data_IF_270170773921
#
_entry.id   IF_270170773921
#
_cell.length_a   1.000
_cell.length_b   1.000
_cell.length_c   1.000
_cell.angle_alpha   90.00
_cell.angle_beta   90.00
_cell.angle_gamma   90.00
#
_symmetry.space_group_name_H-M   'P 1'
#
loop_
_entity.id
_entity.type
_entity.pdbx_description
1 polymer ?
#
# COMPACT_ATOMS: atom_id res chain seq x y z
N UNK A 1 17.49 -2.52 90.25
CA UNK A 1 17.87 -2.79 88.88
C UNK A 1 17.14 -3.71 88.35
N UNK A 2 15.75 -3.19 87.86
CA UNK A 2 15.26 -4.19 86.74
C UNK A 2 15.20 -3.83 85.40
N UNK A 3 15.45 -4.92 84.93
CA UNK A 3 16.06 -5.01 83.53
C UNK A 3 14.40 -5.42 82.89
N UNK A 4 14.38 -4.61 81.20
CA UNK A 4 12.96 -4.23 80.49
C UNK A 4 13.68 -5.24 79.61
N UNK A 5 12.97 -6.27 78.96
CA UNK A 5 13.21 -6.55 77.58
C UNK A 5 12.85 -5.77 76.52
N UNK A 6 13.42 -5.84 75.69
CA UNK A 6 13.16 -4.62 74.39
C UNK A 6 13.12 -5.81 73.18
N UNK A 7 11.50 -6.31 72.69
CA UNK A 7 11.00 -6.84 72.00
C UNK A 7 11.09 -6.19 70.60
N UNK A 8 12.13 -6.52 69.59
CA UNK A 8 12.09 -5.74 68.31
C UNK A 8 11.56 -6.80 67.03
N UNK A 9 9.94 -5.89 66.71
CA UNK A 9 9.18 -6.60 66.02
C UNK A 9 9.59 -6.47 64.26
N UNK A 10 10.30 -7.49 63.83
CA UNK A 10 11.30 -7.05 62.05
C UNK A 10 9.56 -7.41 61.64
N UNK A 11 9.45 -6.24 61.03
CA UNK A 11 8.06 -6.60 60.07
C UNK A 11 8.55 -6.38 58.69
N UNK A 12 8.54 -8.43 58.27
CA UNK A 12 8.71 -8.68 56.99
C UNK A 12 7.82 -7.82 55.65
N UNK A 13 8.39 -6.78 55.27
CA UNK A 13 8.08 -5.98 53.96
C UNK A 13 8.33 -7.60 52.71
N UNK A 14 7.18 -8.61 53.18
CA UNK A 14 6.99 -8.90 51.88
C UNK A 14 7.16 -8.15 50.53
N UNK A 15 8.02 -8.13 49.92
CA UNK A 15 8.05 -7.26 48.33
C UNK A 15 6.89 -8.21 47.37
N UNK A 16 5.82 -7.69 47.05
CA UNK A 16 4.92 -7.23 46.16
C UNK A 16 5.86 -6.68 45.04
N UNK A 17 6.56 -7.49 44.68
CA UNK A 17 7.47 -7.12 43.11
C UNK A 17 6.08 -7.79 42.62
N UNK A 18 5.80 -6.22 41.32
CA UNK A 18 4.92 -6.52 40.39
C UNK A 18 5.32 -7.00 39.62
N UNK A 19 4.98 -8.56 39.02
CA UNK A 19 5.84 -9.05 37.71
C UNK A 19 6.13 -8.21 36.63
N UNK A 20 7.15 -7.58 36.29
CA UNK A 20 7.82 -6.75 35.86
C UNK A 20 7.87 -8.11 34.43
N UNK A 21 6.68 -8.64 33.82
CA UNK A 21 7.32 -9.55 32.48
C UNK A 21 8.03 -8.39 31.59
N UNK A 22 9.40 -8.32 31.66
CA UNK A 22 10.34 -7.51 30.66
C UNK A 22 9.14 -8.14 28.86
N UNK A 23 9.10 -6.45 28.63
CA UNK A 23 8.76 -6.79 27.70
C UNK A 23 9.49 -7.88 26.47
N UNK A 24 9.26 -8.66 25.51
CA UNK A 24 9.94 -9.69 24.85
C UNK A 24 9.31 -9.12 22.96
N UNK A 25 10.59 -9.21 22.87
CA UNK A 25 10.54 -9.11 21.22
C UNK A 25 9.95 -10.36 20.72
N UNK A 26 10.30 -11.48 21.34
CA UNK A 26 10.14 -12.93 20.71
C UNK A 26 8.95 -13.88 21.33
N UNK A 27 8.93 -14.41 20.63
CA UNK A 27 8.13 -15.59 21.01
C UNK A 27 8.25 -17.07 20.52
N UNK A 28 8.59 -17.93 21.64
CA UNK A 28 9.16 -19.64 21.08
C UNK A 28 8.28 -20.49 21.26
N UNK A 29 8.74 -21.61 20.44
CA UNK A 29 7.32 -22.57 20.86
C UNK A 29 6.88 -22.95 21.96
N UNK A 30 6.06 -23.43 22.27
CA UNK A 30 5.36 -23.84 23.97
C UNK A 30 4.85 -22.28 24.78
N UNK A 31 5.79 -21.36 24.27
CA UNK A 31 5.16 -19.87 24.76
C UNK A 31 3.51 -19.29 23.49
N UNK A 32 3.15 -18.73 24.51
CA UNK A 32 1.55 -18.23 23.85
C UNK A 32 1.97 -16.70 24.33
N UNK A 33 0.45 -15.85 23.42
CA UNK A 33 0.18 -14.90 23.81
C UNK A 33 -1.54 -14.76 24.12
N UNK A 34 -1.95 -14.26 25.01
CA UNK A 34 -3.39 -14.30 25.38
C UNK A 34 -3.68 -13.52 25.37
N UNK A 35 -5.41 -12.66 25.42
CA UNK A 35 -5.63 -11.88 25.43
C UNK A 35 -5.16 -10.58 27.02
N UNK A 36 -4.53 -9.26 26.36
CA UNK A 36 -4.36 -8.30 27.44
C UNK A 36 -2.47 -8.23 27.82
N UNK A 37 -1.95 -9.66 26.67
CA UNK A 37 -0.77 -9.48 26.58
C UNK A 37 -0.35 -9.55 24.92
N UNK A 38 1.03 -9.17 25.09
CA UNK A 38 1.39 -8.55 23.85
C UNK A 38 3.24 -8.68 23.63
N UNK A 39 3.73 -8.86 22.69
CA UNK A 39 4.90 -8.60 21.89
C UNK A 39 5.24 -7.24 21.91
N UNK A 40 6.54 -6.69 22.15
CA UNK A 40 7.00 -5.41 21.85
C UNK A 40 8.21 -5.25 21.05
N UNK A 41 8.54 -4.95 20.01
CA UNK A 41 9.94 -4.64 19.10
C UNK A 41 10.67 -4.20 20.66
N UNK A 42 11.83 -4.39 19.98
CA UNK A 42 13.11 -4.17 20.93
C UNK A 42 13.43 -2.72 21.19
N UNK A 43 12.99 -1.38 20.21
CA UNK A 43 12.66 0.10 20.49
C UNK A 43 11.22 0.24 21.34
N UNK A 44 10.30 -0.41 21.50
CA UNK A 44 9.12 -0.40 21.64
C UNK A 44 8.10 0.27 21.16
N UNK A 45 8.75 0.52 19.59
CA UNK A 45 7.61 0.97 18.69
C UNK A 45 6.58 0.88 18.15
N UNK A 46 6.58 -0.45 18.02
CA UNK A 46 5.55 -1.57 17.95
C UNK A 46 5.10 -2.39 18.63
N UNK A 47 4.10 -2.63 18.97
CA UNK A 47 3.44 -3.96 19.98
C UNK A 47 2.29 -4.76 18.70
N UNK A 48 2.70 -6.13 19.14
CA UNK A 48 1.49 -7.10 18.67
C UNK A 48 0.55 -7.62 19.62
N UNK A 49 -0.49 -7.63 19.50
CA UNK A 49 -1.40 -8.34 20.19
C UNK A 49 -2.83 -8.36 20.11
N UNK A 50 -4.03 -8.52 21.02
CA UNK A 50 -5.52 -8.47 20.75
C UNK A 50 -6.03 -6.99 20.74
N UNK A 51 -6.92 -7.21 20.10
CA UNK A 51 -7.66 -5.79 19.87
C UNK A 51 -9.07 -5.52 19.26
N UNK A 52 -9.74 -4.34 19.63
CA UNK A 52 -11.15 -4.44 19.07
C UNK A 52 -10.78 -3.10 18.12
N UNK A 53 -11.07 -3.15 16.98
CA UNK A 53 -11.54 -1.76 16.38
C UNK A 53 -12.79 -1.01 16.98
N UNK A 54 -12.85 0.01 17.05
CA UNK A 54 -13.97 0.92 17.22
C UNK A 54 -14.81 0.56 18.51
N UNK A 55 -15.90 0.45 18.51
CA UNK A 55 -16.99 0.23 19.60
C UNK A 55 -17.46 -1.82 18.98
N UNK A 56 -16.85 -2.83 18.06
CA UNK A 56 -16.97 -4.17 18.16
C UNK A 56 -16.31 -4.70 19.34
N UNK A 57 -17.21 -5.71 18.94
CA UNK A 57 -16.78 -6.80 19.95
C UNK A 57 -16.25 -8.25 20.04
N UNK A 58 -16.02 -7.95 18.22
CA UNK A 58 -15.10 -9.27 17.85
C UNK A 58 -13.37 -8.82 18.41
N UNK A 59 -12.68 -10.04 18.74
CA UNK A 59 -11.82 -9.87 19.03
C UNK A 59 -10.45 -10.45 17.73
N UNK A 60 -9.28 -9.39 16.99
CA UNK A 60 -8.26 -9.81 16.24
C UNK A 60 -7.15 -9.45 16.88
N UNK A 61 -6.40 -10.30 16.12
CA UNK A 61 -4.56 -10.16 16.58
C UNK A 61 -3.81 -9.11 15.51
N UNK A 62 -3.52 -8.10 15.80
CA UNK A 62 -2.72 -7.27 15.33
C UNK A 62 -1.66 -6.73 15.30
N UNK A 63 -0.88 -6.05 14.36
CA UNK A 63 0.32 -4.93 15.01
C UNK A 63 0.25 -3.84 15.03
N UNK A 64 0.58 -2.88 16.06
CA UNK A 64 -0.10 -1.63 16.14
C UNK A 64 1.35 -0.50 16.68
N UNK A 65 1.17 0.46 16.20
CA UNK A 65 2.15 1.71 16.97
C UNK A 65 2.13 1.57 18.78
N UNK A 66 2.51 1.10 19.55
CA UNK A 66 2.88 1.06 20.87
C UNK A 66 2.43 2.61 21.82
N UNK A 67 3.03 3.53 20.92
CA UNK A 67 3.17 4.83 21.79
C UNK A 67 2.07 6.05 21.19
N UNK A 68 1.40 5.16 20.83
CA UNK A 68 0.70 6.24 19.99
C UNK A 68 -1.33 6.01 20.41
N UNK A 69 -1.85 7.11 21.27
CA UNK A 69 -3.44 6.08 21.66
C UNK A 69 -4.03 6.40 20.13
N UNK A 70 -5.58 5.79 20.33
CA UNK A 70 -6.43 5.34 19.45
C UNK A 70 -5.65 4.25 18.49
N UNK A 71 -5.09 3.29 18.61
CA UNK A 71 -4.42 2.06 18.31
C UNK A 71 -4.60 2.35 16.80
N UNK A 72 -3.49 2.95 16.29
CA UNK A 72 -2.66 2.82 15.21
C UNK A 72 -2.52 1.39 14.65
N UNK A 73 -3.12 0.71 14.50
CA UNK A 73 -3.03 -0.53 13.90
C UNK A 73 -2.88 -0.87 12.53
N UNK A 74 -1.11 -1.41 11.95
CA UNK A 74 -0.99 -1.26 10.50
C UNK A 74 -0.64 -3.05 10.00
N UNK A 75 -1.02 -3.96 10.44
CA UNK A 75 -1.57 -4.87 10.28
C UNK A 75 -2.23 -5.80 11.17
N UNK A 76 -3.32 -6.82 10.48
CA UNK A 76 -3.91 -8.10 11.20
C UNK A 76 -3.89 -9.41 10.56
N UNK A 77 -3.80 -10.19 11.39
CA UNK A 77 -3.45 -11.25 11.10
C UNK A 77 -4.99 -11.96 10.64
N UNK A 78 -5.88 -12.41 11.71
CA UNK A 78 -6.99 -13.06 11.75
C UNK A 78 -8.41 -11.77 10.60
N UNK A 79 -7.57 -11.07 10.12
CA UNK A 79 -9.03 -9.87 9.54
C UNK A 79 -10.14 -11.01 8.96
N UNK A 80 -10.43 -12.15 8.21
CA UNK A 80 -11.56 -12.52 7.86
C UNK A 80 -12.19 -13.30 8.74
N UNK A 81 -11.85 -13.57 9.93
CA UNK A 81 -12.57 -14.89 10.90
C UNK A 81 -11.97 -13.97 12.26
N UNK A 82 -13.07 -13.38 13.09
CA UNK A 82 -12.75 -12.75 13.94
C UNK A 82 -12.95 -14.04 15.16
N UNK A 83 -12.38 -13.52 16.44
CA UNK A 83 -12.91 -14.36 17.78
C UNK A 83 -13.96 -13.67 18.15
N UNK A 84 -14.78 -14.52 18.61
CA UNK A 84 -16.08 -14.02 20.19
C UNK A 84 -15.37 -14.21 21.10
N UNK A 85 -15.58 -13.57 22.33
CA UNK A 85 -14.63 -13.03 23.62
C UNK A 85 -13.00 -13.32 23.64
N UNK A 86 -12.70 -13.28 24.44
CA UNK A 86 -10.97 -13.11 25.07
C UNK A 86 -10.62 -13.76 25.10
N UNK A 87 -10.64 -15.61 25.07
CA UNK A 87 -10.35 -16.43 25.26
C UNK A 87 -9.08 -16.66 24.04
N UNK A 88 -9.18 -16.13 23.32
CA UNK A 88 -8.11 -16.20 21.56
C UNK A 88 -6.39 -16.86 22.38
N UNK A 89 -6.03 -17.61 21.50
CA UNK A 89 -4.67 -17.19 21.75
C UNK A 89 -3.69 -17.29 20.67
N UNK A 90 -2.71 -16.64 20.23
CA UNK A 90 -1.67 -16.49 19.52
C UNK A 90 -0.57 -17.07 20.35
N UNK A 91 0.08 -18.05 18.98
CA UNK A 91 1.48 -19.19 19.50
C UNK A 91 1.71 -19.82 18.21
N UNK A 92 3.11 -20.21 18.55
CA UNK A 92 3.18 -21.56 17.68
C UNK A 92 3.14 -22.36 17.61
N UNK A 93 2.28 -23.24 16.32
CA UNK A 93 1.83 -24.30 16.55
C UNK A 93 3.14 -25.62 16.34
N UNK A 94 2.12 -27.04 16.54
CA UNK A 94 3.25 -28.08 16.19
C UNK A 94 3.74 -28.28 14.65
N UNK A 95 3.13 -27.48 14.21
CA UNK A 95 3.66 -27.42 12.64
C UNK A 95 4.46 -26.25 12.37
N UNK A 96 5.13 -25.47 13.37
CA UNK A 96 6.25 -24.49 13.73
C UNK A 96 5.62 -23.50 12.80
N UNK A 97 4.17 -23.30 12.61
CA UNK A 97 3.34 -21.80 12.26
C UNK A 97 2.95 -21.15 13.18
N UNK A 98 2.99 -19.84 12.69
CA UNK A 98 2.43 -18.86 13.53
C UNK A 98 0.96 -18.76 13.40
N UNK A 99 -0.13 -19.11 14.52
CA UNK A 99 -1.29 -19.32 14.75
C UNK A 99 -1.86 -18.53 15.90
N UNK A 100 -3.24 -18.30 15.32
CA UNK A 100 -4.27 -17.57 16.37
C UNK A 100 -5.54 -18.84 16.33
N UNK A 101 -5.52 -19.09 17.64
CA UNK A 101 -6.65 -19.88 17.53
C UNK A 101 -8.12 -19.03 19.08
N UNK A 102 -9.24 -20.21 18.65
CA UNK A 102 -10.43 -19.24 19.47
C UNK A 102 -10.25 -20.21 20.47
N UNK A 103 -11.09 -19.22 21.61
CA UNK A 103 -11.20 -19.91 22.83
C UNK A 103 -11.93 -21.42 22.98
N UNK A 104 -12.33 -22.06 21.47
CA UNK A 104 -12.48 -23.39 21.63
C UNK A 104 -11.62 -24.08 20.84
N UNK A 105 -10.30 -23.68 20.83
CA UNK A 105 -8.96 -24.24 20.16
C UNK A 105 -9.35 -24.63 18.85
N UNK A 106 -10.15 -24.11 18.46
CA UNK A 106 -10.22 -23.82 16.91
C UNK A 106 -9.04 -23.07 16.28
N UNK A 107 -9.10 -23.52 15.04
CA UNK A 107 -7.69 -23.08 14.11
C UNK A 107 -8.43 -21.78 13.84
N UNK A 108 -8.23 -20.39 13.70
CA UNK A 108 -8.83 -19.30 13.33
C UNK A 108 -8.23 -18.69 11.78
N UNK A 109 -6.75 -18.59 11.81
CA UNK A 109 -5.32 -17.89 11.11
C UNK A 109 -4.38 -18.79 11.24
N UNK A 110 -3.50 -18.70 10.22
CA UNK A 110 -1.74 -19.57 10.54
C UNK A 110 -1.52 -18.56 9.32
N UNK A 111 0.19 -18.45 9.41
CA UNK A 111 1.29 -18.28 8.33
C UNK A 111 1.28 -18.82 7.17
N UNK A 112 0.77 -20.39 7.02
CA UNK A 112 0.82 -20.69 6.26
C UNK A 112 2.15 -21.37 5.17
N UNK A 113 3.25 -21.14 6.31
CA UNK A 113 4.68 -21.13 6.03
C UNK A 113 5.25 -22.65 5.65
N UNK A 114 6.03 -22.71 4.76
CA UNK A 114 6.70 -24.09 4.55
C UNK A 114 8.23 -24.26 5.60
N UNK A 115 7.52 -24.54 7.12
CA UNK A 115 8.68 -24.67 7.66
C UNK A 115 9.73 -26.02 8.27
N UNK A 116 10.94 -25.46 7.75
CA UNK A 116 11.53 -26.84 7.85
C UNK A 116 12.20 -27.48 9.21
N UNK A 117 11.88 -26.45 10.45
CA UNK A 117 12.20 -27.04 12.18
C UNK A 117 11.36 -26.40 12.53
N UNK A 118 10.06 -26.88 13.13
CA UNK A 118 9.49 -26.72 13.92
C UNK A 118 9.75 -26.33 15.15
N UNK A 119 10.61 -27.26 15.72
CA UNK A 119 10.71 -27.03 17.03
C UNK A 119 12.11 -25.96 17.32
N UNK A 120 12.17 -25.24 16.06
CA UNK A 120 13.50 -24.22 16.35
C UNK A 120 12.53 -22.77 15.70
N UNK A 121 11.39 -22.99 15.65
CA UNK A 121 10.74 -21.76 15.35
C UNK A 121 10.24 -20.80 16.37
N UNK A 122 10.64 -19.73 15.96
CA UNK A 122 10.60 -18.51 16.61
C UNK A 122 9.97 -17.54 15.91
N UNK A 123 9.24 -16.66 16.65
CA UNK A 123 8.37 -15.55 16.05
C UNK A 123 9.11 -14.09 16.64
N UNK A 124 9.68 -12.79 16.01
CA UNK A 124 9.91 -12.12 16.22
C UNK A 124 9.15 -11.08 15.50
N UNK A 125 8.98 -9.42 16.86
CA UNK A 125 8.65 -8.53 16.06
C UNK A 125 9.88 -7.58 16.16
N UNK A 126 10.31 -7.24 14.74
CA UNK A 126 11.30 -6.14 14.80
C UNK A 126 10.78 -4.49 14.69
N UNK A 127 12.00 -3.70 15.00
CA UNK A 127 11.85 -2.50 15.09
C UNK A 127 11.59 -1.72 13.62
N UNK A 128 11.36 -2.34 12.39
CA UNK A 128 10.11 -2.17 11.68
C UNK A 128 9.20 -2.09 11.39
N UNK A 129 8.53 -2.79 12.35
CA UNK A 129 6.95 -3.54 12.47
C UNK A 129 6.74 -4.55 11.73
N UNK A 130 7.58 -5.33 11.42
CA UNK A 130 7.95 -6.41 10.79
C UNK A 130 8.19 -8.04 11.39
N UNK A 131 7.00 -8.73 11.68
CA UNK A 131 6.41 -9.97 12.29
C UNK A 131 7.33 -10.80 11.27
N UNK A 132 8.62 -11.94 11.84
CA UNK A 132 9.15 -12.64 11.32
C UNK A 132 9.31 -14.04 11.92
N UNK A 133 8.73 -15.01 10.98
CA UNK A 133 8.82 -16.51 11.64
C UNK A 133 9.62 -16.86 10.73
N UNK A 134 11.18 -17.49 11.64
CA UNK A 134 12.46 -17.85 11.15
C UNK A 134 12.81 -19.10 11.95
N UNK A 135 13.73 -19.69 11.56
CA UNK A 135 14.53 -20.53 12.75
C UNK A 135 15.70 -20.11 13.41
N UNK A 136 15.57 -20.65 14.81
CA UNK A 136 16.59 -19.84 15.82
C UNK A 136 16.50 -18.38 15.47
N UNK A 137 17.30 -17.79 16.80
CA UNK A 137 17.15 -16.56 17.78
C UNK A 137 18.29 -15.74 17.02
N UNK A 138 19.18 -16.20 15.77
CA UNK A 138 20.31 -15.56 16.05
C UNK A 138 20.61 -15.13 14.59
N UNK A 139 19.79 -14.86 13.25
CA UNK A 139 20.22 -14.64 12.46
C UNK A 139 18.56 -13.67 12.07
N UNK A 140 19.03 -11.64 12.22
CA UNK A 140 19.02 -10.61 11.59
C UNK A 140 18.50 -11.20 9.98
N UNK A 141 19.34 -11.96 9.52
CA UNK A 141 18.89 -11.88 7.88
C UNK A 141 17.59 -12.53 8.14
N UNK A 142 16.65 -11.57 7.47
CA UNK A 142 15.34 -11.80 6.58
C UNK A 142 15.00 -12.53 5.17
N UNK A 143 16.31 -12.88 4.58
CA UNK A 143 16.48 -14.24 3.59
C UNK A 143 16.30 -15.60 3.59
N UNK A 144 16.39 -15.82 5.12
CA UNK A 144 16.55 -17.26 5.49
C UNK A 144 14.56 -17.21 6.27
N UNK A 145 13.97 -16.44 6.56
CA UNK A 145 12.81 -16.06 7.05
C UNK A 145 11.76 -17.14 6.21
N UNK A 146 11.27 -18.34 7.22
CA UNK A 146 10.06 -18.74 6.61
C UNK A 146 8.89 -17.96 6.33
N UNK A 147 8.68 -16.53 6.82
CA UNK A 147 7.31 -16.28 6.58
C UNK A 147 7.57 -14.40 7.44
N UNK A 148 6.90 -13.64 6.82
CA UNK A 148 7.13 -12.33 7.02
C UNK A 148 5.66 -11.25 6.67
N UNK A 149 5.32 -11.00 7.87
CA UNK A 149 3.89 -9.98 7.55
C UNK A 149 3.67 -9.08 6.64
N UNK A 150 5.36 -8.70 6.56
CA UNK A 150 5.44 -6.89 5.21
C UNK A 150 4.95 -8.41 3.54
N UNK A 151 5.50 -9.27 3.83
CA UNK A 151 5.00 -10.27 2.72
C UNK A 151 3.44 -10.85 2.33
N UNK A 152 2.66 -10.57 3.39
CA UNK A 152 1.46 -10.90 3.80
C UNK A 152 0.83 -9.02 4.22
N UNK A 153 0.31 -8.31 3.90
CA UNK A 153 0.50 -6.84 3.99
C UNK A 153 -1.69 -6.69 4.27
N UNK A 154 -1.59 -6.04 4.94
CA UNK A 154 -3.20 -5.32 5.16
C UNK A 154 -3.77 -3.94 4.55
N UNK A 155 -3.83 -2.99 5.15
CA UNK A 155 -4.20 -1.80 4.45
C UNK A 155 -3.46 -1.33 4.37
N UNK A 156 -2.32 -1.00 4.98
CA UNK A 156 -0.88 -0.14 5.59
C UNK A 156 0.33 -0.41 4.91
N UNK A 157 1.03 0.17 3.96
CA UNK A 157 2.36 0.17 3.96
C UNK A 157 3.34 1.25 4.43
N UNK A 158 4.03 0.39 5.23
CA UNK A 158 5.45 0.69 6.02
C UNK A 158 6.60 1.12 5.57
N UNK A 159 7.37 1.59 5.72
CA UNK A 159 9.33 1.60 5.26
C UNK A 159 9.27 0.94 5.27
N UNK A 160 10.60 0.46 4.23
CA UNK A 160 10.86 -0.37 4.05
C UNK A 160 10.53 -1.59 3.60
N UNK A 161 8.83 -1.82 3.33
CA UNK A 161 8.12 -2.63 2.65
C UNK A 161 8.82 -2.80 1.16
N UNK A 162 8.53 -3.99 0.56
CA UNK A 162 9.12 -4.06 -1.08
C UNK A 162 7.62 -4.33 -1.53
N UNK A 163 7.80 -4.23 -2.62
CA UNK A 163 6.63 -4.41 -3.59
C UNK A 163 6.93 -4.98 -4.91
N UNK A 164 6.85 -6.48 -5.59
CA UNK A 164 7.82 -6.91 -6.27
C UNK A 164 6.89 -6.36 -7.58
N UNK A 165 7.60 -5.48 -8.25
CA UNK A 165 7.61 -5.33 -9.86
C UNK A 165 7.31 -6.32 -10.80
N UNK A 166 5.94 -6.04 -11.43
CA UNK A 166 5.81 -7.45 -12.54
C UNK A 166 5.43 -8.81 -11.92
N UNK A 167 4.81 -8.52 -10.85
CA UNK A 167 3.74 -9.52 -9.63
C UNK A 167 2.90 -10.05 -10.97
N UNK A 168 2.34 -11.31 -10.92
CA UNK A 168 1.04 -11.68 -11.15
C UNK A 168 -0.03 -11.02 -10.22
N UNK A 169 0.40 -11.23 -8.85
CA UNK A 169 -0.28 -10.33 -7.92
C UNK A 169 -0.34 -8.77 -7.81
N UNK A 170 -1.03 -7.88 -8.52
CA UNK A 170 -0.64 -6.61 -8.24
C UNK A 170 -1.81 -6.27 -7.49
N UNK A 171 -2.59 -6.53 -6.84
CA UNK A 171 -3.27 -5.86 -5.64
C UNK A 171 -2.50 -6.36 -4.39
N UNK A 172 -1.82 -5.34 -3.77
CA UNK A 172 -1.06 -5.45 -2.58
C UNK A 172 -1.88 -5.30 -1.36
N UNK A 173 -2.49 -4.17 -1.47
CA UNK A 173 -2.95 -3.88 0.35
C UNK A 173 -4.40 -4.15 -0.59
N UNK A 174 -5.11 -4.30 0.70
CA UNK A 174 -6.52 -4.20 0.76
C UNK A 174 -7.41 -3.67 2.02
N UNK A 175 -8.55 -2.40 1.64
CA UNK A 175 -8.89 -1.81 2.66
C UNK A 175 -9.60 -2.72 3.77
N UNK A 176 -10.02 -2.22 5.16
CA UNK A 176 -10.48 -2.76 5.69
C UNK A 176 -12.28 -2.55 5.45
N UNK A 177 -13.35 -3.12 5.66
CA UNK A 177 -14.75 -3.18 5.02
C UNK A 177 -15.25 -1.72 5.85
N UNK A 178 -15.22 -1.31 6.93
CA UNK A 178 -15.60 -0.04 7.51
C UNK A 178 -14.58 0.28 8.77
N UNK A 179 -14.60 1.37 9.80
CA UNK A 179 -13.93 2.05 10.37
C UNK A 179 -13.78 0.61 11.73
N UNK A 180 -14.94 -0.11 11.76
CA UNK A 180 -14.87 -1.23 12.69
C UNK A 180 -14.73 -2.52 12.36
N UNK A 181 -14.60 -2.90 11.33
CA UNK A 181 -14.61 -3.83 10.70
C UNK A 181 -13.15 -4.03 9.48
N UNK A 182 -12.35 -4.69 9.98
CA UNK A 182 -10.78 -4.87 9.83
C UNK A 182 -10.65 -5.74 7.98
N UNK A 183 -11.89 -6.80 7.99
CA UNK A 183 -12.52 -7.69 7.00
C UNK A 183 -11.92 -6.97 5.88
N UNK A 184 -11.69 -7.86 4.58
CA UNK A 184 -11.29 -7.41 3.12
C UNK A 184 -12.36 -6.37 2.70
N UNK A 185 -12.19 -4.87 2.64
CA UNK A 185 -13.23 -4.16 1.97
C UNK A 185 -13.29 -4.18 0.68
N UNK A 186 -13.84 -3.62 0.12
CA UNK A 186 -14.16 -3.48 -1.48
C UNK A 186 -12.97 -2.55 -2.34
N UNK A 187 -11.96 -2.01 -1.72
CA UNK A 187 -10.64 -1.07 -2.15
C UNK A 187 -9.53 -1.89 -1.88
N UNK A 188 -8.67 -2.06 -2.75
CA UNK A 188 -7.37 -2.47 -2.70
C UNK A 188 -6.43 -1.51 -3.92
N UNK A 189 -5.16 -1.99 -3.21
CA UNK A 189 -4.18 -0.88 -4.04
C UNK A 189 -2.93 -1.37 -4.38
N UNK A 190 -1.91 -1.08 -5.17
CA UNK A 190 -1.42 -2.18 -5.99
C UNK A 190 -0.52 -1.34 -7.14
N UNK A 191 0.91 -2.52 -7.60
CA UNK A 191 1.30 -1.80 -8.62
C UNK A 191 0.91 -2.89 -9.73
N UNK A 192 0.33 -2.01 -11.02
CA UNK A 192 0.14 -2.36 -12.10
C UNK A 192 1.66 -2.57 -13.01
N UNK A 193 1.98 -3.47 -13.41
CA UNK A 193 3.62 -3.70 -14.37
C UNK A 193 3.11 -3.09 -15.78
N UNK A 194 1.75 -2.78 -16.50
CA UNK A 194 1.65 -2.82 -17.76
C UNK A 194 2.29 -1.73 -18.21
N UNK A 195 3.11 -1.68 -19.19
CA UNK A 195 4.35 -0.25 -19.42
C UNK A 195 5.12 0.08 -18.65
N UNK A 196 5.50 0.92 -18.28
CA UNK A 196 6.23 1.48 -17.07
C UNK A 196 4.88 1.03 -15.83
N UNK A 197 5.78 0.91 -14.34
CA UNK A 197 5.04 0.71 -13.19
C UNK A 197 4.11 1.85 -13.25
N UNK A 198 2.91 1.82 -12.45
CA UNK A 198 2.19 2.34 -11.87
C UNK A 198 1.25 2.10 -10.41
N UNK A 199 0.95 3.27 -9.65
CA UNK A 199 0.43 2.80 -8.65
C UNK A 199 -1.00 2.62 -8.69
N UNK A 200 -2.16 1.72 -8.35
CA UNK A 200 -3.44 1.53 -8.86
C UNK A 200 -4.69 1.81 -7.88
N UNK A 201 -5.29 2.17 -7.60
CA UNK A 201 -6.38 1.71 -6.73
C UNK A 201 -7.47 1.58 -7.72
N UNK A 202 -8.07 0.25 -6.88
CA UNK A 202 -9.30 -0.64 -7.71
C UNK A 202 -10.58 -0.72 -6.57
N UNK A 203 -11.65 0.16 -7.00
CA UNK A 203 -12.69 -0.63 -6.56
C UNK A 203 -13.38 -2.01 -7.61
N UNK A 204 -13.23 -3.27 -6.56
CA UNK A 204 -13.21 -4.11 -6.86
C UNK A 204 -12.31 -4.46 -8.25
N UNK A 205 -12.94 -4.98 -9.31
CA UNK A 205 -12.19 -4.81 -10.67
C UNK A 205 -11.69 -3.78 -11.19
N UNK A 206 -12.32 -2.21 -11.02
CA UNK A 206 -12.37 -0.85 -11.75
C UNK A 206 -11.67 0.13 -11.26
N UNK A 207 -10.34 0.34 -11.67
CA UNK A 207 -9.59 1.45 -11.86
C UNK A 207 -10.68 2.51 -10.90
N UNK A 208 -10.14 3.12 -10.04
CA UNK A 208 -10.79 4.27 -9.13
C UNK A 208 -9.51 5.26 -9.19
N UNK A 209 -8.32 5.34 -8.91
CA UNK A 209 -7.33 5.94 -9.64
C UNK A 209 -5.71 5.46 -9.97
N UNK A 210 -5.14 6.75 -10.35
CA UNK A 210 -3.65 5.96 -10.77
C UNK A 210 -2.61 6.75 -10.50
N UNK A 211 -1.54 6.68 -10.57
CA UNK A 211 -0.29 7.47 -9.92
C UNK A 211 0.48 8.67 -11.06
N UNK A 212 -0.18 7.50 -12.28
CA UNK A 212 0.47 7.78 -13.47
C UNK A 212 2.05 6.66 -13.67
N UNK A 213 2.91 6.90 -14.78
CA UNK A 213 4.06 6.21 -14.92
C UNK A 213 4.81 6.33 -13.88
N UNK A 214 5.63 5.79 -13.14
CA UNK A 214 7.03 5.84 -12.95
C UNK A 214 7.95 6.22 -13.67
N UNK A 215 9.04 7.53 -13.58
CA UNK A 215 9.39 7.81 -14.82
C UNK A 215 11.37 7.82 -14.39
N UNK A 216 10.99 6.94 -13.41
CA UNK A 216 12.65 6.49 -12.15
C UNK A 216 13.22 7.97 -11.28
N UNK A 217 12.16 9.01 -11.53
CA UNK A 217 12.02 9.98 -10.30
C UNK A 217 10.49 10.23 -9.55
N UNK A 218 9.88 10.11 -10.05
CA UNK A 218 8.36 10.02 -9.93
C UNK A 218 7.45 10.12 -10.35
N UNK A 219 6.47 9.73 -9.91
CA UNK A 219 5.00 9.22 -10.58
C UNK A 219 4.27 10.26 -11.35
N UNK A 220 4.08 10.08 -12.41
CA UNK A 220 4.29 11.71 -13.22
C UNK A 220 2.92 12.41 -13.06
N UNK A 221 1.63 11.92 -12.64
CA UNK A 221 0.31 12.04 -12.04
C UNK A 221 0.21 12.24 -10.65
N UNK A 222 1.32 12.41 -9.52
CA UNK A 222 1.47 12.72 -8.57
C UNK A 222 2.80 13.93 -8.56
N UNK A 223 3.04 14.88 -9.17
CA UNK A 223 4.23 15.47 -9.75
C UNK A 223 4.40 16.63 -8.57
N UNK A 224 3.37 16.78 -6.89
CA UNK A 224 4.09 17.44 -5.81
C UNK A 224 4.23 16.62 -4.95
N UNK A 225 5.26 15.09 -5.31
CA UNK A 225 5.34 14.55 -4.31
C UNK A 225 6.90 14.74 -3.75
N UNK A 226 7.63 15.37 -4.15
CA UNK A 226 8.55 16.23 -3.40
C UNK A 226 8.60 17.06 -2.87
N UNK A 227 7.29 17.63 -3.16
CA UNK A 227 6.90 18.68 -2.23
C UNK A 227 6.56 18.50 -0.74
N UNK A 228 5.61 16.67 -0.79
CA UNK A 228 5.07 16.77 0.59
C UNK A 228 5.78 15.65 1.23
N UNK A 229 6.86 14.66 0.21
CA UNK A 229 7.59 13.65 0.79
C UNK A 229 8.68 14.10 1.71
N UNK A 230 8.94 14.06 2.92
CA UNK A 230 10.19 13.58 3.86
C UNK A 230 10.70 12.55 3.47
N UNK A 231 11.40 12.57 2.28
CA UNK A 231 12.17 11.01 2.18
C UNK A 231 13.62 11.60 1.02
N UNK A 232 14.54 11.15 1.94
CA UNK A 232 15.51 11.60 0.76
C UNK A 232 15.96 11.57 -0.17
N UNK A 233 15.28 10.24 -1.05
CA UNK A 233 14.80 10.00 -2.31
C UNK A 233 13.70 9.96 -2.94
N UNK A 234 12.46 10.03 -2.59
CA UNK A 234 11.05 9.48 -2.37
C UNK A 234 10.72 7.92 -2.33
N UNK A 235 9.89 7.44 -3.26
CA UNK A 235 9.85 6.34 -3.85
C UNK A 235 10.93 5.49 -4.41
N UNK A 236 11.44 4.47 -4.47
CA UNK A 236 12.55 3.62 -5.24
C UNK A 236 11.96 2.48 -5.84
N UNK A 237 12.25 2.16 -6.96
CA UNK A 237 12.60 1.11 -7.92
C UNK A 237 13.67 0.70 -8.33
N UNK A 238 14.22 0.18 -7.38
CA UNK A 238 15.86 -1.00 -7.69
C UNK A 238 15.95 -2.18 -7.47
N UNK A 239 16.90 -2.65 -8.36
CA UNK A 239 16.96 -3.96 -8.18
C UNK A 239 17.14 -4.81 -7.06
N UNK A 240 17.02 -5.67 -6.43
CA UNK A 240 17.71 -6.18 -5.17
C UNK A 240 18.47 -7.57 -5.55
N UNK A 241 19.35 -7.98 -4.85
CA UNK A 241 20.09 -9.39 -4.62
C UNK A 241 19.54 -10.47 -6.12
N UNK A 242 18.33 -10.79 -5.86
CA UNK A 242 17.40 -11.44 -6.80
C UNK A 242 17.86 -11.59 -8.07
N UNK A 243 18.05 -10.04 -8.36
CA UNK A 243 17.72 -8.79 -9.77
C UNK A 243 16.43 -9.11 -10.11
N UNK A 244 15.29 -8.71 -9.06
CA UNK A 244 13.71 -8.47 -9.42
C UNK A 244 14.08 -7.18 -8.74
N UNK A 245 12.89 -6.24 -9.63
CA UNK A 245 12.67 -4.60 -9.38
C UNK A 245 11.56 -4.77 -8.42
N UNK A 246 11.49 -3.94 -6.99
CA UNK A 246 11.00 -3.77 -5.96
C UNK A 246 11.10 -2.30 -5.93
N UNK A 247 9.33 -1.80 -5.88
CA UNK A 247 9.13 -0.53 -4.88
C UNK A 247 9.15 -0.79 -3.77
N UNK A 248 9.92 0.56 -3.42
CA UNK A 248 9.87 0.67 -1.75
C UNK A 248 10.55 1.92 -1.32
N UNK A 249 10.03 2.06 0.01
CA UNK A 249 10.42 3.90 0.20
C UNK A 249 11.07 3.94 1.84
N UNK A 250 11.99 4.75 2.22
CA UNK A 250 12.58 5.05 3.00
C UNK A 250 12.45 6.19 3.36
N UNK A 251 12.08 6.45 4.88
CA UNK A 251 12.26 7.76 5.34
C UNK A 251 13.34 8.97 5.52
N UNK A 252 13.73 10.14 5.53
CA UNK A 252 14.36 10.59 5.09
C UNK A 252 15.22 10.92 7.36
N UNK A 253 14.40 10.90 7.80
CA UNK A 253 14.64 10.90 9.27
C UNK A 253 13.90 9.25 9.87
N UNK A 254 14.87 8.28 10.06
CA UNK A 254 14.31 7.09 10.64
C UNK A 254 12.96 7.23 11.97
N UNK A 255 13.29 8.08 12.68
CA UNK A 255 12.66 8.70 14.11
C UNK A 255 10.76 9.16 13.43
N UNK A 256 10.97 9.67 11.94
CA UNK A 256 9.75 10.24 12.00
C UNK A 256 8.17 8.94 11.49
N UNK A 257 7.60 8.86 11.95
CA UNK A 257 6.61 7.95 11.62
C UNK A 257 5.52 8.27 10.39
N UNK A 258 5.98 7.64 9.48
CA UNK A 258 4.93 8.10 8.29
C UNK A 258 4.54 6.45 7.64
N UNK A 259 3.46 6.52 7.16
CA UNK A 259 3.03 5.16 6.39
C UNK A 259 2.06 5.78 5.00
N UNK A 260 1.66 5.09 4.20
CA UNK A 260 0.67 4.53 3.55
C UNK A 260 -0.49 4.12 4.09
N UNK A 261 -2.23 4.54 3.62
CA UNK A 261 -2.86 3.49 3.49
C UNK A 261 -3.55 3.64 2.64
N UNK A 262 -4.66 2.37 2.40
CA UNK A 262 -5.62 2.36 1.70
C UNK A 262 -7.34 2.63 2.76
N UNK A 263 -7.60 3.45 2.88
CA UNK A 263 -8.92 3.68 4.11
C UNK A 263 -9.96 2.84 3.07
N UNK A 264 -10.91 2.35 4.15
CA UNK A 264 -12.35 1.69 4.18
C UNK A 264 -12.97 2.56 2.88
N UNK A 265 -13.45 3.67 2.75
CA UNK A 265 -13.80 4.26 1.84
C UNK A 265 -13.00 4.93 0.32
N UNK A 266 -11.84 4.07 0.35
CA UNK A 266 -11.01 4.13 -0.92
C UNK A 266 -10.52 5.05 -1.38
N UNK A 267 -9.82 5.99 -0.43
CA UNK A 267 -8.42 6.96 -0.91
C UNK A 267 -7.67 6.02 -0.30
N UNK A 268 -6.43 6.24 -1.03
CA UNK A 268 -5.26 6.11 -0.29
C UNK A 268 -4.53 7.70 0.23
N UNK A 269 -4.06 7.41 1.59
CA UNK A 269 -3.64 8.84 2.28
C UNK A 269 -2.26 8.38 3.38
N UNK A 270 -0.96 9.47 2.99
CA UNK A 270 0.00 9.31 3.33
C UNK A 270 -0.41 10.19 4.92
N UNK A 271 0.27 9.03 6.01
CA UNK A 271 -0.15 10.02 7.24
C UNK A 271 1.38 10.29 8.02
N UNK A 272 1.24 11.29 8.55
CA UNK A 272 2.47 11.48 8.99
C UNK A 272 2.57 11.58 10.91
N UNK A 273 2.76 11.17 11.52
CA UNK A 273 2.11 11.36 13.33
C UNK A 273 3.22 12.71 13.38
N UNK A 274 2.28 13.57 13.87
CA UNK A 274 2.81 14.97 14.67
C UNK A 274 2.80 15.24 16.57
N UNK A 275 4.25 14.59 16.80
CA UNK A 275 4.49 15.00 17.93
C UNK A 275 3.58 15.88 18.60
N UNK A 276 3.52 16.63 18.35
CA UNK A 276 3.41 18.17 18.93
C UNK A 276 2.02 18.29 19.43
N UNK A 277 0.88 17.58 18.14
CA UNK A 277 -0.95 17.65 18.37
C UNK A 277 -1.00 15.65 18.95
N UNK A 278 -0.13 15.41 18.62
CA UNK A 278 -0.25 13.58 19.56
C UNK A 278 -1.17 13.31 18.49
N UNK A 279 -1.42 13.26 17.18
CA UNK A 279 -1.90 12.93 15.81
C UNK A 279 -1.46 12.52 14.43
N UNK A 280 -1.94 11.95 13.92
CA UNK A 280 -1.82 11.40 12.41
C UNK A 280 -2.20 12.82 11.73
N UNK A 281 -1.39 13.34 10.78
CA UNK A 281 -1.88 14.30 9.97
C UNK A 281 -1.67 13.52 8.43
N UNK A 282 -3.28 13.71 7.85
CA UNK A 282 -2.91 13.44 6.53
C UNK A 282 -2.04 14.55 5.63
N UNK A 283 -1.17 14.17 5.00
CA UNK A 283 -0.04 14.95 4.45
C UNK A 283 -0.68 14.79 2.90
N UNK A 284 -0.65 13.93 2.34
CA UNK A 284 -1.57 13.15 1.13
C UNK A 284 -2.72 12.35 1.36
N UNK A 285 -3.76 12.35 0.40
CA UNK A 285 -5.09 11.84 0.39
C UNK A 285 -5.39 11.76 -1.81
N UNK A 286 -5.44 10.39 -2.09
CA UNK A 286 -6.01 10.20 -3.36
C UNK A 286 -6.92 9.32 -3.63
N UNK A 287 -7.82 9.63 -4.72
CA UNK A 287 -8.19 10.99 -5.67
C UNK A 287 -8.35 12.45 -4.36
N UNK A 288 -7.10 13.09 -5.00
CA UNK A 288 -7.87 14.17 -4.07
C UNK A 288 -9.17 15.35 -4.87
N UNK A 289 -9.13 15.04 -6.03
CA UNK A 289 -10.05 15.92 -6.76
C UNK A 289 -10.66 14.95 -7.93
N UNK A 290 -11.47 15.52 -8.59
CA UNK A 290 -12.91 15.24 -9.68
C UNK A 290 -11.96 14.81 -10.94
N UNK A 291 -10.90 15.27 -11.25
CA UNK A 291 -10.10 15.17 -11.94
C UNK A 291 -9.13 13.85 -11.94
N UNK A 292 -8.43 13.55 -10.77
CA UNK A 292 -8.15 12.30 -10.15
C UNK A 292 -8.64 10.67 -10.46
N UNK A 293 -10.22 11.13 -10.21
CA UNK A 293 -10.77 9.74 -10.42
C UNK A 293 -10.25 9.34 -11.90
N UNK A 294 -10.65 7.54 -11.85
CA UNK A 294 -10.66 7.34 -13.12
C UNK A 294 -11.28 7.66 -14.28
N UNK A 295 -10.82 7.90 -15.74
CA UNK A 295 -11.67 7.99 -16.65
C UNK A 295 -12.76 9.19 -16.43
N UNK A 296 -12.57 10.57 -15.72
CA UNK A 296 -13.49 11.29 -15.40
C UNK A 296 -14.08 11.68 -16.55
N UNK A 297 -13.23 12.26 -17.39
CA UNK A 297 -13.82 12.83 -18.97
C UNK A 297 -14.06 11.92 -20.27
N UNK A 298 -13.67 10.71 -19.98
CA UNK A 298 -14.26 9.81 -21.01
C UNK A 298 -13.20 9.61 -22.12
N UNK A 299 -13.27 9.00 -23.17
CA UNK A 299 -11.70 8.49 -24.11
C UNK A 299 -11.72 9.79 -24.66
N UNK A 300 -10.90 10.05 -24.91
CA UNK A 300 -10.09 11.50 -25.58
C UNK A 300 -10.42 12.85 -24.56
N UNK A 301 -11.25 12.77 -23.86
CA UNK A 301 -11.39 14.22 -23.21
C UNK A 301 -10.07 14.06 -22.17
N UNK A 302 -9.97 15.67 -21.88
CA UNK A 302 -9.16 16.15 -21.03
C UNK A 302 -9.51 16.72 -19.86
N UNK A 303 -9.51 16.57 -18.74
CA UNK A 303 -9.61 16.92 -17.08
C UNK A 303 -9.01 18.02 -16.64
N UNK A 304 -9.65 19.28 -16.57
CA UNK A 304 -9.10 20.32 -16.05
C UNK A 304 -9.89 21.04 -14.48
N UNK A 305 -9.17 20.95 -13.34
CA UNK A 305 -9.72 20.59 -12.24
C UNK A 305 -10.68 21.97 -11.78
N UNK A 306 -9.89 23.37 -12.38
CA UNK A 306 -10.51 24.71 -12.54
C UNK A 306 -11.17 25.00 -13.55
N UNK A 307 -11.41 23.83 -14.80
CA UNK A 307 -11.79 24.52 -15.65
C UNK A 307 -13.69 24.63 -15.70
N UNK A 308 -14.04 25.42 -16.24
CA UNK A 308 -15.51 25.68 -17.04
C UNK A 308 -15.85 25.94 -18.25
N UNK A 309 -15.86 24.84 -18.95
CA UNK A 309 -16.27 23.02 -18.45
C UNK A 309 -15.62 22.40 -17.97
N UNK A 310 -15.57 21.55 -17.30
CA UNK A 310 -14.13 20.73 -16.31
C UNK A 310 -13.56 19.63 -17.18
N UNK A 311 -14.24 19.36 -18.37
CA UNK A 311 -13.56 18.58 -19.46
C UNK A 311 -13.91 19.35 -20.45
N UNK A 312 -12.73 19.10 -21.77
CA UNK A 312 -12.82 18.93 -22.54
C UNK A 312 -12.04 18.35 -23.77
N UNK A 313 -13.01 18.64 -24.92
CA UNK A 313 -12.39 17.65 -26.29
C UNK A 313 -10.89 18.12 -26.43
N UNK A 314 -10.03 16.80 -26.75
CA UNK A 314 -8.67 17.11 -27.40
C UNK A 314 -9.11 18.12 -29.03
N UNK A 315 -8.16 18.81 -29.00
CA UNK A 315 -8.00 19.84 -30.47
C UNK A 315 -8.17 18.44 -31.56
N UNK A 316 -9.24 18.76 -32.51
CA UNK A 316 -9.72 18.05 -33.23
C UNK A 316 -11.13 16.40 -33.23
N UNK A 317 -10.86 16.84 -31.81
CA UNK A 317 -11.97 16.21 -31.35
C UNK A 317 -13.62 16.80 -30.94
N UNK A 318 -14.74 15.86 -30.77
CA UNK A 318 -15.59 16.64 -30.46
C UNK A 318 -16.72 15.24 -29.46
N UNK A 319 -17.37 16.34 -28.72
CA UNK A 319 -18.13 15.44 -28.06
C UNK A 319 -19.34 13.89 -28.55
N UNK A 320 -19.11 12.81 -28.32
CA UNK A 320 -20.17 11.93 -28.86
C UNK A 320 -21.20 11.89 -28.54
N UNK A 321 -21.98 12.43 -27.23
CA UNK A 321 -23.08 12.59 -27.05
C UNK A 321 -23.32 14.76 -26.84
N UNK A 322 -23.63 14.92 -27.39
CA UNK A 322 -23.67 16.39 -27.49
C UNK A 322 -24.31 17.13 -26.14
N UNK A 323 -25.47 16.43 -26.32
CA UNK A 323 -26.97 16.56 -25.19
C UNK A 323 -26.10 16.13 -23.84
N UNK A 324 -26.02 14.88 -23.28
CA UNK A 324 -25.16 14.58 -22.37
C UNK A 324 -24.25 15.18 -21.86
N UNK A 325 -23.55 15.44 -23.17
CA UNK A 325 -22.17 16.62 -22.59
C UNK A 325 -22.44 18.03 -21.92
N UNK A 326 -23.81 18.57 -22.61
CA UNK A 326 -23.98 19.96 -22.64
C UNK A 326 -24.58 20.02 -20.85
N UNK A 327 -25.02 18.59 -20.54
CA UNK A 327 -25.73 18.14 -18.74
C UNK A 327 -24.51 17.83 -17.97
N UNK A 328 -23.31 17.91 -18.17
CA UNK A 328 -22.06 17.98 -17.32
C UNK A 328 -21.85 15.75 -17.92
N UNK A 329 -22.49 14.94 -18.08
CA UNK A 329 -22.05 13.84 -18.17
C UNK A 329 -21.29 13.71 -19.23
N UNK A 330 -19.86 13.38 -19.23
CA UNK A 330 -18.80 13.52 -19.33
C UNK A 330 -18.63 12.03 -19.77
N UNK A 331 -18.61 10.97 -19.55
CA UNK A 331 -18.57 9.78 -19.31
C UNK A 331 -18.74 9.10 -21.00
N UNK A 332 -19.31 9.41 -22.07
CA UNK A 332 -19.34 8.95 -23.32
C UNK A 332 -18.10 9.45 -23.83
N UNK A 333 -16.93 10.50 -23.72
CA UNK A 333 -16.27 10.86 -24.39
C UNK A 333 -16.40 11.59 -25.41
N UNK A 334 -14.76 11.62 -26.33
CA UNK A 334 -14.72 12.16 -27.79
C UNK A 334 -14.63 11.65 -28.33
N UNK A 335 -14.87 11.77 -29.72
CA UNK A 335 -14.42 11.16 -31.08
C UNK A 335 -14.04 12.37 -32.08
N UNK A 336 -13.36 11.82 -33.12
CA UNK A 336 -12.46 12.71 -34.01
C UNK A 336 -13.64 13.04 -34.96
N UNK A 337 -13.54 14.53 -35.10
CA UNK A 337 -14.32 15.29 -36.02
C UNK A 337 -13.71 14.75 -37.96
N UNK A 338 -12.84 14.06 -37.53
CA UNK A 338 -12.24 13.71 -39.13
C UNK A 338 -11.88 12.12 -39.01
N UNK A 339 -12.02 11.62 -40.07
CA UNK A 339 -11.69 9.93 -40.16
C UNK A 339 -9.99 9.94 -40.07
N UNK A 340 -9.24 9.36 -40.03
CA UNK A 340 -8.01 9.19 -40.29
C UNK A 340 -7.68 8.70 -41.74
N UNK A 341 -6.84 8.34 -42.29
CA UNK A 341 -6.22 8.71 -43.94
C UNK A 341 -5.33 6.68 -43.61
N UNK A 342 -4.81 6.55 -42.61
CA UNK A 342 -4.29 5.65 -42.85
C UNK A 342 -5.62 4.15 -42.43
N UNK A 343 -6.41 4.55 -41.89
CA UNK A 343 -7.60 3.69 -41.88
C UNK A 343 -8.32 3.26 -43.00
N UNK A 344 -8.26 4.50 -44.39
CA UNK A 344 -9.27 4.12 -45.36
C UNK A 344 -8.60 4.11 -46.15
N UNK A 345 -7.57 3.57 -46.68
CA UNK A 345 -6.97 3.36 -47.86
C UNK A 345 -7.49 3.85 -49.09
N UNK A 346 -7.87 5.24 -49.02
CA UNK A 346 -7.83 6.27 -49.76
C UNK A 346 -6.83 7.25 -49.95
N UNK A 347 -6.07 6.87 -50.95
CA UNK A 347 -4.70 8.23 -51.10
C UNK A 347 -5.15 9.48 -51.44
N UNK A 348 -6.19 10.44 -51.46
CA UNK A 348 -6.58 11.90 -51.62
C UNK A 348 -6.55 12.34 -50.62
N UNK A 349 -6.61 12.39 -49.74
CA UNK A 349 -6.89 13.27 -48.50
C UNK A 349 -5.51 13.61 -47.88
N UNK A 350 -5.46 14.57 -46.65
CA UNK A 350 -4.18 15.01 -46.10
C UNK A 350 -3.77 14.41 -45.20
N UNK A 351 -2.20 14.22 -45.32
CA UNK A 351 -1.74 12.68 -44.84
C UNK A 351 -1.80 13.17 -42.80
N UNK A 352 -2.09 12.08 -42.09
CA UNK A 352 -2.11 11.72 -40.64
C UNK A 352 -1.08 12.69 -40.27
N UNK A 353 -1.55 13.42 -38.88
CA UNK A 353 -0.88 14.15 -38.16
C UNK A 353 -0.88 14.20 -36.64
N UNK A 354 0.19 15.12 -35.93
CA UNK A 354 -0.24 14.48 -34.50
C UNK A 354 -0.18 16.30 -33.93
N UNK A 355 -1.22 16.47 -33.24
CA UNK A 355 -1.17 17.75 -32.43
C UNK A 355 -0.89 17.67 -31.26
N UNK A 356 0.20 18.32 -30.24
CA UNK A 356 1.15 18.18 -29.33
C UNK A 356 0.59 18.52 -28.02
N UNK A 357 0.16 17.94 -27.45
CA UNK A 357 -0.49 18.10 -26.24
C UNK A 357 0.50 18.03 -24.64
N UNK A 358 -0.18 19.50 -24.18
CA UNK A 358 1.29 19.94 -22.94
C UNK A 358 0.38 20.01 -21.44
N UNK A 359 1.23 19.63 -20.30
CA UNK A 359 0.91 19.36 -19.00
C UNK A 359 -0.17 19.28 -18.45
N UNK A 360 -0.08 17.48 -19.54
CA UNK A 360 -1.03 16.39 -19.10
C UNK A 360 -0.32 15.44 -18.46
N UNK A 361 -1.10 14.78 -17.54
CA UNK A 361 -0.68 13.04 -17.06
C UNK A 361 -0.99 12.18 -18.18
N UNK A 362 -0.21 11.29 -18.90
CA UNK A 362 -0.39 10.60 -19.78
C UNK A 362 -1.20 9.90 -19.87
N UNK A 363 -2.18 9.28 -20.88
CA UNK A 363 -3.06 8.42 -20.54
C UNK A 363 -2.73 7.14 -20.13
N UNK A 364 -3.59 6.07 -20.21
CA UNK A 364 -3.15 4.92 -19.35
C UNK A 364 -2.82 3.88 -20.46
N UNK A 365 -2.78 2.45 -20.31
CA UNK A 365 -2.41 1.47 -21.46
C UNK A 365 -1.36 1.56 -22.31
N UNK A 366 -0.39 2.50 -22.08
CA UNK A 366 0.64 3.05 -23.27
C UNK A 366 1.32 1.38 -23.91
N UNK A 367 1.88 0.89 -24.52
CA UNK A 367 2.62 0.04 -24.78
C UNK A 367 4.30 0.58 -25.19
N UNK A 368 5.29 0.29 -24.60
CA UNK A 368 6.60 0.93 -24.11
C UNK A 368 7.57 0.38 -25.07
N UNK A 369 8.78 0.72 -25.20
CA UNK A 369 9.82 0.86 -26.53
C UNK A 369 11.14 1.24 -26.24
N UNK A 370 12.59 0.45 -26.08
CA UNK A 370 13.19 1.06 -25.68
C UNK A 370 14.37 2.45 -26.41
N UNK A 371 13.17 2.89 -27.59
CA UNK A 371 13.70 3.98 -28.54
C UNK A 371 13.46 4.95 -27.72
N UNK A 372 14.89 5.85 -27.68
CA UNK A 372 15.57 7.14 -26.94
C UNK A 372 15.42 8.55 -27.92
N UNK A 373 14.35 8.15 -29.16
CA UNK A 373 14.25 9.70 -30.09
C UNK A 373 13.00 9.66 -30.35
N UNK A 374 12.46 11.34 -29.94
CA UNK A 374 11.64 12.00 -29.76
C UNK A 374 11.03 11.58 -31.60
N UNK A 375 11.84 11.87 -32.83
CA UNK A 375 11.64 11.22 -34.12
C UNK A 375 11.32 9.77 -34.56
N UNK A 376 12.29 9.20 -33.76
CA UNK A 376 11.92 7.56 -34.02
C UNK A 376 10.44 6.98 -33.29
N UNK A 377 10.16 7.32 -32.29
CA UNK A 377 8.88 7.56 -31.54
C UNK A 377 8.05 7.66 -32.55
N UNK A 378 8.11 8.87 -32.79
CA UNK A 378 6.94 9.26 -33.83
C UNK A 378 6.54 8.77 -35.41
N UNK A 379 8.05 8.32 -35.34
CA UNK A 379 8.06 7.40 -36.56
C UNK A 379 7.13 5.75 -36.65
N UNK A 380 7.60 5.62 -35.28
CA UNK A 380 6.84 4.58 -34.93
C UNK A 380 5.18 4.20 -35.18
N UNK A 381 4.88 5.15 -34.51
CA UNK A 381 3.52 5.98 -34.47
C UNK A 381 2.77 5.96 -36.00
N UNK A 382 3.93 6.60 -36.83
CA UNK A 382 3.38 7.05 -37.95
C UNK A 382 2.89 5.53 -38.51
N UNK A 383 3.83 5.01 -38.61
CA UNK A 383 4.05 3.87 -39.62
C UNK A 383 3.18 2.96 -38.65
N UNK A 384 2.36 3.06 -38.20
CA UNK A 384 1.19 2.08 -37.21
C UNK A 384 -0.01 2.85 -37.24
N UNK A 385 -1.15 2.36 -38.66
CA UNK A 385 -2.58 2.52 -38.50
C UNK A 385 -2.96 2.59 -37.03
N UNK A 386 -3.00 1.53 -36.11
CA UNK A 386 -3.65 1.36 -35.16
C UNK A 386 -3.10 2.79 -34.08
N UNK A 387 -1.76 2.94 -34.08
CA UNK A 387 -1.69 4.54 -33.40
C UNK A 387 -2.17 5.30 -33.03
N UNK A 388 -2.68 5.96 -31.42
CA UNK A 388 -3.72 6.94 -31.77
C UNK A 388 -2.57 8.33 -31.14
N UNK A 389 -1.37 8.19 -30.20
CA UNK A 389 -0.87 8.90 -29.69
C UNK A 389 0.84 8.41 -29.72
N UNK A 390 1.33 8.93 -28.95
CA UNK A 390 2.81 8.56 -28.77
C UNK A 390 3.24 9.61 -27.25
N UNK A 391 4.33 8.69 -26.91
CA UNK A 391 5.58 10.45 -26.17
C UNK A 391 6.88 9.27 -25.77
N UNK A 392 7.56 10.35 -25.58
CA UNK A 392 8.43 9.89 -24.92
C UNK A 392 9.03 10.59 -23.75
N UNK A 393 9.84 9.66 -22.95
CA UNK A 393 9.46 10.17 -21.33
C UNK A 393 10.97 9.78 -21.04
N UNK A 394 11.62 10.54 -20.55
CA UNK A 394 13.10 10.72 -19.93
C UNK A 394 12.96 8.85 -18.50
N UNK A 395 13.64 8.20 -18.76
CA UNK A 395 13.65 7.02 -17.96
C UNK A 395 12.14 5.91 -17.84
N UNK A 396 11.69 6.04 -19.39
CA UNK A 396 10.69 5.01 -19.81
C UNK A 396 11.31 4.94 -20.96
N UNK A 397 11.66 5.72 -22.05
CA UNK A 397 11.52 5.64 -23.17
C UNK A 397 10.35 5.88 -24.21
N UNK A 398 9.94 5.46 -25.31
CA UNK A 398 9.13 5.49 -25.88
C UNK A 398 7.73 5.05 -26.15
N UNK A 399 6.74 5.45 -26.16
CA UNK A 399 5.39 5.30 -25.49
C UNK A 399 4.56 5.43 -26.59
N UNK A 400 3.48 4.51 -26.98
CA UNK A 400 2.96 4.30 -27.82
C UNK A 400 1.32 3.52 -27.25
N UNK A 401 0.06 4.90 -27.56
CA UNK A 401 -1.51 4.40 -27.54
C UNK A 401 -1.56 3.84 -28.98
N UNK A 402 -1.90 2.43 -28.58
CA UNK A 402 -2.88 1.80 -29.77
C UNK A 402 -3.75 1.60 -29.39
N UNK A 403 -5.02 2.00 -30.55
CA UNK A 403 -6.39 1.50 -29.86
C UNK A 403 -6.76 0.60 -29.92
N UNK A 404 -7.61 0.20 -29.37
CA UNK A 404 -8.50 -0.53 -28.97
C UNK A 404 -9.87 -0.37 -29.07
#
# INVERSE_FOLDING_TARGET
>A
MRRIPVTVFLFSLLFLAPFCHAATDRLTKGQSIKDGETLKSSDENFELGFFSPGNSTSRYVGIMYSKIQDQAVIWVANREKPISGTDGVLRIGEDGNLQVVDGNGSLVWSSKASVASSNAATVRLDTTGNLILSSNDSTDDTDEAYWQSFNDPTDTYLPNMKVLIGSAEIHVLSSWKSTSDPSPGNFTMGVDPRGAPQIVIWEQSRRRWRSGYWNGILFSGVPFMAAFTTYQYGFKVSPESDGNLYLTYTPSDPSELNKFQITWNGFEEQKRWNNSTQAWQVIQSQPSEDCENYNYCGNFGVCTPSGSPRCSCLQGFEPRHPDQWRLGNWSGGCERRSPLQCQNNTSNGREDGFKAVRCTKLPDFADVYSVTSDDDCKKMCVNNCSCKAYARVDGIGCMLWNGT
#
